data_IF_267665918393
#
_entry.id   IF_267665918393
#
_cell.length_a   1.000
_cell.length_b   1.000
_cell.length_c   1.000
_cell.angle_alpha   90.00
_cell.angle_beta   90.00
_cell.angle_gamma   90.00
#
_symmetry.space_group_name_H-M   'P 1'
#
loop_
_entity.id
_entity.type
_entity.pdbx_description
1 polymer ?
#
# COMPACT_ATOMS: atom_id res chain seq x y z
N UNK A 1 -3.83 0.68 11.46
CA UNK A 1 -3.68 1.73 9.99
C UNK A 1 -2.33 2.14 10.43
N UNK A 2 -1.55 2.61 11.51
CA UNK A 2 0.02 3.06 11.57
C UNK A 2 1.00 2.03 11.25
N UNK A 3 0.87 0.77 11.82
CA UNK A 3 1.59 -0.09 11.48
C UNK A 3 1.68 -0.61 10.45
N UNK A 4 0.64 -0.71 10.13
CA UNK A 4 0.38 -1.72 8.24
C UNK A 4 1.13 -0.39 7.72
N UNK A 5 1.16 1.14 7.42
CA UNK A 5 1.86 2.20 6.86
C UNK A 5 3.31 1.76 6.96
N UNK A 6 3.36 1.52 8.04
CA UNK A 6 5.02 1.71 7.94
C UNK A 6 5.84 0.50 7.63
N UNK A 7 4.73 -0.91 7.48
CA UNK A 7 5.13 -1.74 6.71
C UNK A 7 5.19 -2.01 5.41
N UNK A 8 3.83 -1.47 4.81
CA UNK A 8 3.83 -1.58 3.90
C UNK A 8 3.57 -0.48 2.99
N UNK A 9 4.21 0.68 3.43
CA UNK A 9 4.54 1.87 2.29
C UNK A 9 2.98 2.33 2.12
N UNK A 10 2.09 2.01 2.30
CA UNK A 10 0.93 2.47 1.39
C UNK A 10 -0.61 1.97 2.48
N UNK A 11 -1.40 3.01 2.85
CA UNK A 11 -3.06 2.64 2.92
C UNK A 11 -3.91 1.66 1.97
N UNK A 12 -3.47 0.57 0.93
CA UNK A 12 -3.85 -0.27 0.26
C UNK A 12 -4.18 -1.50 0.87
N UNK A 13 -5.29 -1.19 2.14
CA UNK A 13 -5.69 -2.64 2.92
C UNK A 13 -6.40 -3.45 1.98
N UNK A 14 -5.93 -4.67 1.97
CA UNK A 14 -7.30 -6.04 0.92
C UNK A 14 -8.29 -6.00 1.79
N UNK A 15 -10.07 -6.31 1.31
CA UNK A 15 -10.86 -5.77 2.05
C UNK A 15 -10.82 -6.98 3.40
N UNK A 16 -10.09 -8.47 2.99
CA UNK A 16 -10.59 -9.21 3.88
C UNK A 16 -9.11 -9.08 4.37
N UNK A 17 -7.90 -8.53 4.88
CA UNK A 17 -7.21 -8.67 5.56
C UNK A 17 -7.37 -8.25 7.17
N UNK A 18 -6.67 -8.67 8.38
CA UNK A 18 -6.88 -8.90 9.17
C UNK A 18 -4.95 -8.46 10.01
N UNK A 19 -5.46 -7.66 11.05
CA UNK A 19 -3.96 -6.99 11.77
C UNK A 19 -4.04 -7.41 12.86
N UNK A 20 -3.08 -8.21 13.54
CA UNK A 20 -2.84 -8.59 14.88
C UNK A 20 -2.35 -7.37 15.75
N UNK A 21 -3.25 -7.20 16.80
CA UNK A 21 -2.90 -5.99 17.65
C UNK A 21 -3.03 -6.36 18.74
N UNK A 22 -1.81 -6.17 19.73
CA UNK A 22 -2.22 -7.04 21.17
C UNK A 22 -2.80 -7.84 22.03
N UNK A 23 -2.47 -9.46 20.61
CA UNK A 23 -2.79 -10.24 20.69
C UNK A 23 -4.43 -10.64 20.02
N UNK A 24 -4.86 -10.08 19.48
CA UNK A 24 -6.48 -9.52 19.18
C UNK A 24 -6.45 -9.26 17.75
N UNK A 25 -7.44 -9.88 16.82
CA UNK A 25 -7.21 -10.46 15.28
C UNK A 25 -8.42 -9.03 15.25
N UNK A 26 -8.18 -7.95 14.65
CA UNK A 26 -8.29 -6.95 13.68
C UNK A 26 -8.69 -7.09 12.51
N UNK A 27 -10.05 -6.86 11.76
CA UNK A 27 -10.27 -6.88 10.49
C UNK A 27 -10.36 -5.24 9.86
N UNK A 28 -8.99 -4.98 9.70
CA UNK A 28 -8.58 -4.13 9.19
C UNK A 28 -8.95 -3.42 7.79
N UNK A 29 -9.00 -4.41 6.82
CA UNK A 29 -9.90 -4.63 5.99
C UNK A 29 -11.08 -4.14 5.61
N UNK A 30 -11.88 -4.48 6.59
CA UNK A 30 -13.38 -4.58 6.80
C UNK A 30 -13.28 -2.82 7.20
N UNK A 31 -12.94 -2.43 8.51
CA UNK A 31 -13.11 -1.29 8.60
C UNK A 31 -12.51 -0.37 7.71
N UNK A 32 -11.71 -0.38 7.12
CA UNK A 32 -11.06 0.60 6.32
C UNK A 32 -11.83 0.47 4.86
N UNK A 33 -13.09 -0.29 4.50
CA UNK A 33 -13.87 -0.34 4.10
C UNK A 33 -15.08 0.75 4.22
N UNK A 34 -15.27 -0.02 5.45
CA UNK A 34 -16.52 1.15 6.13
C UNK A 34 -16.08 2.37 6.46
N UNK A 35 -14.92 3.03 7.08
CA UNK A 35 -14.53 4.33 6.86
C UNK A 35 -15.27 5.00 5.43
N UNK A 36 -14.21 4.59 4.49
CA UNK A 36 -14.55 5.02 3.29
C UNK A 36 -16.01 5.37 3.04
N UNK A 37 -16.74 3.93 3.14
CA UNK A 37 -17.95 3.93 2.44
C UNK A 37 -18.86 5.09 3.75
N UNK A 38 -18.51 5.43 4.96
CA UNK A 38 -19.03 6.46 5.54
C UNK A 38 -18.66 7.85 5.50
N UNK A 39 -17.72 8.33 4.60
CA UNK A 39 -16.78 9.46 4.22
C UNK A 39 -17.53 9.70 3.13
N UNK A 40 -17.94 8.80 1.94
CA UNK A 40 -18.43 8.99 0.84
C UNK A 40 -20.39 9.11 1.25
N UNK A 41 -20.41 8.73 2.09
CA UNK A 41 -22.04 9.57 2.40
C UNK A 41 -22.16 10.55 3.27
N UNK A 42 -21.38 11.73 3.96
CA UNK A 42 -20.52 12.87 4.52
C UNK A 42 -21.45 12.01 6.43
N UNK A 43 -20.89 10.86 6.94
CA UNK A 43 -21.50 10.34 7.90
C UNK A 43 -20.78 10.10 8.78
N UNK A 44 -19.14 10.69 8.35
CA UNK A 44 -17.94 10.53 9.46
C UNK A 44 -17.87 12.18 10.09
N UNK A 45 -17.77 11.81 11.22
CA UNK A 45 -17.11 13.51 11.87
C UNK A 45 -16.19 14.26 11.49
N UNK A 46 -16.44 15.90 11.86
CA UNK A 46 -14.94 16.31 10.79
C UNK A 46 -13.51 15.63 11.79
N UNK A 47 -13.69 15.82 13.29
CA UNK A 47 -12.10 14.38 13.91
C UNK A 47 -12.20 13.45 13.57
N UNK A 48 -12.84 12.50 12.97
CA UNK A 48 -12.74 11.53 12.63
C UNK A 48 -11.95 11.50 11.00
N UNK A 49 -12.60 12.39 9.91
CA UNK A 49 -11.59 12.51 8.84
C UNK A 49 -10.50 13.17 9.40
N UNK A 50 -10.55 14.14 10.19
CA UNK A 50 -8.98 15.24 10.28
C UNK A 50 -7.85 13.61 11.14
N UNK A 51 -8.23 12.95 11.71
CA UNK A 51 -7.67 11.69 12.63
C UNK A 51 -7.29 10.69 10.97
N UNK A 52 -8.20 10.53 10.36
CA UNK A 52 -7.75 9.27 9.35
C UNK A 52 -6.60 10.19 8.19
N UNK A 53 -6.82 11.25 7.79
CA UNK A 53 -5.95 12.43 6.90
C UNK A 53 -4.58 12.40 7.60
N UNK A 54 -4.35 11.80 8.78
CA UNK A 54 -3.25 12.00 9.37
C UNK A 54 -2.35 11.17 9.00
N UNK A 55 -3.22 9.91 9.00
CA UNK A 55 -2.86 8.87 8.17
C UNK A 55 -1.77 8.97 6.92
N UNK A 56 -0.37 8.20 7.10
CA UNK A 56 0.30 8.66 5.58
C UNK A 56 0.11 7.23 4.42
N UNK A 57 -0.30 7.94 3.35
CA UNK A 57 -0.65 7.88 2.15
C UNK A 57 -2.37 6.98 1.85
N UNK A 58 -2.79 7.71 3.17
CA UNK A 58 -4.15 7.37 3.46
C UNK A 58 -5.28 8.21 2.39
N UNK A 59 -5.57 7.49 1.60
CA UNK A 59 -7.05 8.03 0.11
C UNK A 59 -8.47 7.59 0.76
N UNK A 60 -9.39 8.16 0.31
CA UNK A 60 -10.78 8.08 0.38
C UNK A 60 -10.65 7.38 -0.70
N UNK A 61 -10.40 8.20 -2.24
CA UNK A 61 -11.01 7.69 -2.83
C UNK A 61 -11.21 5.93 -3.55
N UNK A 62 -11.63 5.55 -4.80
CA UNK A 62 -11.89 4.05 -5.04
C UNK A 62 -10.47 3.53 -4.90
N UNK A 63 -10.30 2.18 -4.04
CA UNK A 63 -8.93 1.61 -4.04
C UNK A 63 -9.33 1.14 -5.92
N UNK A 64 -8.16 1.60 -6.82
CA UNK A 64 -8.37 1.34 -8.20
C UNK A 64 -8.02 -0.08 -8.27
N UNK A 65 -8.90 -1.15 -8.74
CA UNK A 65 -8.87 -2.42 -8.74
C UNK A 65 -7.77 -3.32 -9.17
N UNK A 66 -6.72 -3.18 -8.56
CA UNK A 66 -5.47 -3.70 -8.98
C UNK A 66 -4.50 -3.87 -7.89
N UNK A 67 -3.63 -5.03 -8.18
CA UNK A 67 -2.84 -6.27 -6.80
C UNK A 67 -2.23 -4.15 -6.29
N UNK A 68 -2.34 -4.74 -4.70
CA UNK A 68 -1.74 -3.43 -4.05
C UNK A 68 -0.31 -3.49 -4.52
N UNK A 69 0.73 -2.40 -5.14
CA UNK A 69 1.58 -2.33 -5.44
C UNK A 69 3.14 -2.12 -4.36
N UNK A 70 3.69 -3.62 -3.93
CA UNK A 70 4.38 -2.87 -2.72
C UNK A 70 5.25 -1.93 -3.02
N UNK A 71 5.31 -0.58 -2.72
CA UNK A 71 5.70 1.00 -2.78
C UNK A 71 7.24 0.49 -2.47
N UNK A 72 7.53 0.32 -1.12
CA UNK A 72 8.64 -0.07 -0.86
C UNK A 72 9.51 -0.98 -0.89
N UNK A 73 9.39 -2.42 -1.85
CA UNK A 73 9.64 -3.47 -2.71
C UNK A 73 9.89 -2.59 -4.02
N UNK A 74 9.16 -1.61 -4.60
CA UNK A 74 9.71 -0.85 -6.06
C UNK A 74 10.55 0.12 -5.92
N UNK A 75 10.18 1.15 -4.69
CA UNK A 75 11.50 1.67 -4.05
C UNK A 75 13.03 0.86 -4.31
N UNK A 76 13.14 -0.20 -3.39
CA UNK A 76 14.51 -0.72 -3.45
C UNK A 76 14.76 -1.08 -4.76
N UNK A 77 13.74 -1.80 -5.42
CA UNK A 77 14.13 -2.29 -7.26
C UNK A 77 14.77 -0.70 -7.70
N UNK A 78 14.09 0.02 -7.88
CA UNK A 78 14.29 1.29 -8.36
C UNK A 78 15.76 2.10 -7.81
N UNK A 79 15.82 2.24 -6.31
CA UNK A 79 17.28 2.19 -6.29
C UNK A 79 18.64 1.61 -6.70
N UNK A 80 18.37 -0.47 -6.51
CA UNK A 80 19.30 -0.96 -7.31
C UNK A 80 19.35 -0.59 -8.28
N UNK A 81 18.50 -0.49 -9.20
CA UNK A 81 18.38 -0.03 -11.29
C UNK A 81 19.20 1.18 -11.31
N UNK A 82 19.08 2.38 -10.55
CA UNK A 82 20.47 3.68 -10.31
C UNK A 82 21.73 2.98 -9.80
N UNK A 83 21.67 2.06 -8.75
CA UNK A 83 23.43 1.52 -8.63
C UNK A 83 23.89 0.54 -9.86
N UNK A 84 22.97 0.96 -11.34
CA UNK A 84 23.04 0.27 -11.85
C UNK A 84 23.45 -1.80 -12.00
N UNK A 85 22.61 -1.97 -11.40
CA UNK A 85 22.09 -3.70 -10.85
C UNK A 85 21.08 -4.09 -12.18
N UNK A 86 21.65 -5.17 -12.62
CA UNK A 86 20.47 -5.55 -13.57
C UNK A 86 19.62 -5.91 -13.40
N UNK A 87 18.19 -5.96 -14.30
CA UNK A 87 16.99 -6.49 -13.94
C UNK A 87 17.10 -7.89 -13.53
N UNK A 88 18.08 -8.65 -14.28
CA UNK A 88 17.93 -9.96 -13.28
C UNK A 88 18.16 -9.99 -12.13
N UNK A 89 19.35 -9.50 -11.93
CA UNK A 89 19.70 -9.79 -10.05
C UNK A 89 19.05 -9.03 -9.13
N UNK A 90 18.44 -8.04 -9.75
CA UNK A 90 17.09 -7.58 -9.30
C UNK A 90 16.01 -8.35 -8.91
N UNK A 91 15.29 -9.14 -10.01
CA UNK A 91 14.22 -10.48 -9.88
C UNK A 91 14.63 -11.03 -9.15
N UNK A 92 16.44 -11.96 -9.00
CA UNK A 92 16.44 -12.86 -8.21
C UNK A 92 16.54 -12.23 -6.57
N UNK A 93 17.04 -11.12 -6.36
CA UNK A 93 17.02 -10.59 -4.56
C UNK A 93 15.34 -10.61 -4.66
N UNK A 94 14.43 -10.12 -5.17
CA UNK A 94 12.99 -10.24 -5.08
C UNK A 94 11.78 -11.33 -5.01
N UNK A 95 12.71 -12.17 -5.61
CA UNK A 95 12.04 -13.30 -5.99
C UNK A 95 11.00 -13.09 -7.09
N UNK A 96 11.21 -11.99 -8.02
CA UNK A 96 9.83 -11.42 -8.65
C UNK A 96 10.48 -11.95 -10.73
N UNK A 97 9.13 -11.99 -11.27
CA UNK A 97 9.90 -12.34 -12.40
C UNK A 97 10.50 -10.93 -13.23
N UNK A 98 11.60 -11.22 -13.86
CA UNK A 98 12.05 -10.11 -14.45
C UNK A 98 10.91 -8.85 -15.25
N UNK A 99 10.19 -10.05 -16.10
CA UNK A 99 9.27 -9.27 -16.60
C UNK A 99 8.16 -8.28 -15.67
N UNK A 100 7.97 -8.32 -14.08
CA UNK A 100 7.70 -8.00 -13.60
C UNK A 100 8.78 -6.77 -13.00
N UNK A 101 10.14 -6.51 -12.53
CA UNK A 101 10.75 -5.75 -12.47
C UNK A 101 10.52 -5.04 -13.41
N UNK A 102 10.80 -5.23 -15.17
CA UNK A 102 11.08 -4.27 -15.87
C UNK A 102 9.68 -3.57 -15.92
N UNK A 103 8.21 -3.99 -15.44
CA UNK A 103 7.25 -2.93 -16.05
C UNK A 103 7.18 -2.57 -14.12
N UNK A 104 7.87 -2.58 -13.12
CA UNK A 104 8.28 -1.88 -12.50
C UNK A 104 8.62 -0.25 -12.57
N UNK A 105 10.17 -0.67 -13.38
CA UNK A 105 11.29 0.09 -13.78
C UNK A 105 10.31 1.39 -15.07
N UNK A 106 9.77 0.72 -15.72
CA UNK A 106 8.86 1.79 -17.02
C UNK A 106 7.69 2.63 -16.39
N UNK A 107 6.72 2.06 -15.22
CA UNK A 107 6.03 2.71 -14.59
C UNK A 107 6.28 3.98 -13.95
N UNK A 108 7.73 4.52 -13.62
CA UNK A 108 8.42 5.24 -13.08
C UNK A 108 8.52 6.62 -13.86
N UNK A 109 8.70 6.27 -15.37
CA UNK A 109 9.21 7.33 -16.66
C UNK A 109 8.22 8.30 -17.16
N UNK A 110 6.90 7.75 -17.03
CA UNK A 110 5.29 8.14 -17.06
C UNK A 110 5.19 9.55 -16.48
#
# INVERSE_FOLDING_TARGET
MEIYTVREGHCRVPAVFVERVDGNEVPLGAWVGYMRQRYRKNELSPERIACLEQILDWQWGPLSPGPSTNQNRNLKILELRESGESLRAIADVFELSRQRVHQIVQNKEQ
#
